data_IF_858751455473
#
_entry.id   IF_858751455473
#
_cell.length_a   1.000
_cell.length_b   1.000
_cell.length_c   1.000
_cell.angle_alpha   90.00
_cell.angle_beta   90.00
_cell.angle_gamma   90.00
#
_symmetry.space_group_name_H-M   'P 1'
#
loop_
_entity.id
_entity.type
_entity.pdbx_description
1 polymer ?
#
# COMPACT_ATOMS: atom_id res chain seq x y z
N UNK A 1 -5.20 -12.59 6.38
CA UNK A 1 -4.96 -11.60 5.46
C UNK A 1 -4.77 -12.17 4.08
N UNK A 2 -4.15 -13.04 3.96
CA UNK A 2 -4.38 -14.43 2.84
C UNK A 2 -5.20 -14.83 2.81
N UNK A 3 -5.91 -15.59 2.31
CA UNK A 3 -6.86 -16.59 3.14
C UNK A 3 -7.09 -18.15 2.66
N UNK A 4 -5.87 -18.58 1.95
CA UNK A 4 -5.06 -19.59 2.10
C UNK A 4 -3.31 -19.52 1.28
N UNK A 5 -2.59 -19.53 1.90
CA UNK A 5 -1.23 -19.12 1.62
C UNK A 5 -0.64 -20.45 0.58
N UNK A 6 -1.22 -21.74 1.09
CA UNK A 6 -1.08 -22.45 -0.09
C UNK A 6 -1.09 -22.71 -1.29
N UNK A 7 -2.09 -22.03 -1.89
CA UNK A 7 -2.20 -22.15 -3.26
C UNK A 7 -2.08 -20.80 -3.89
N UNK A 8 -0.77 -20.22 -3.89
CA UNK A 8 -0.51 -19.00 -4.80
C UNK A 8 1.01 -19.45 -5.27
N UNK A 9 0.70 -19.72 -6.79
CA UNK A 9 1.84 -19.62 -7.67
C UNK A 9 2.21 -18.58 -8.37
N UNK A 10 1.35 -17.34 -8.52
CA UNK A 10 1.58 -16.27 -8.85
C UNK A 10 1.15 -15.09 -7.74
N UNK A 11 2.30 -13.93 -8.28
CA UNK A 11 2.32 -12.97 -7.60
C UNK A 11 1.93 -11.69 -8.24
N UNK A 12 1.53 -11.13 -7.94
CA UNK A 12 1.94 -9.90 -8.74
C UNK A 12 1.48 -8.31 -7.91
N UNK A 13 2.73 -7.77 -7.94
CA UNK A 13 2.49 -5.95 -6.62
C UNK A 13 1.89 -4.98 -7.96
N UNK A 14 1.27 -4.17 -7.76
CA UNK A 14 0.89 -2.93 -8.16
C UNK A 14 0.89 -1.38 -7.42
N UNK A 15 2.16 -0.85 -8.00
CA UNK A 15 2.27 0.14 -7.42
C UNK A 15 1.34 1.67 -8.24
N UNK A 16 0.97 2.58 -7.50
CA UNK A 16 -0.16 3.44 -8.58
C UNK A 16 0.30 4.65 -8.25
N UNK A 17 0.12 4.91 -9.46
CA UNK A 17 0.99 6.78 -10.37
C UNK A 17 1.01 7.76 -8.98
N UNK A 18 1.86 8.02 -7.97
CA UNK A 18 1.26 9.05 -7.59
C UNK A 18 -0.20 8.87 -6.30
N UNK A 19 -0.31 7.73 -5.99
CA UNK A 19 -1.17 7.39 -5.89
C UNK A 19 -2.62 8.30 -5.00
N UNK A 20 -1.97 9.26 -3.90
CA UNK A 20 -3.05 10.25 -3.19
C UNK A 20 -3.28 11.62 -4.55
N UNK A 21 -2.47 12.05 -5.06
CA UNK A 21 -2.78 12.92 -6.23
C UNK A 21 -3.50 12.50 -7.17
N UNK A 22 -3.55 11.10 -7.16
CA UNK A 22 -4.96 10.89 -8.41
C UNK A 22 -6.53 10.58 -7.50
N UNK A 23 -6.65 10.86 -6.60
CA UNK A 23 -7.82 11.54 -5.28
C UNK A 23 -8.08 13.03 -5.51
N UNK A 24 -9.29 13.01 -5.99
CA UNK A 24 -9.77 14.78 -5.87
C UNK A 24 -10.16 15.12 -4.52
N UNK A 25 -9.57 16.44 -4.60
CA UNK A 25 -10.56 17.03 -3.14
C UNK A 25 -11.77 17.37 -3.36
N UNK A 26 -12.35 17.25 -2.28
CA UNK A 26 -13.61 17.65 -2.82
C UNK A 26 -14.27 18.98 -3.20
N UNK A 27 -15.15 19.67 -3.98
CA UNK A 27 -15.58 20.59 -4.42
C UNK A 27 -16.09 21.57 -3.39
N UNK A 28 -15.05 22.65 -2.94
CA UNK A 28 -15.73 23.51 -1.70
C UNK A 28 -14.21 23.54 -0.26
N UNK A 29 -13.39 22.17 -0.45
CA UNK A 29 -12.22 21.76 0.66
C UNK A 29 -10.83 22.22 0.05
N UNK A 30 -10.79 22.52 -1.44
CA UNK A 30 -9.75 22.92 -1.88
C UNK A 30 -8.93 24.37 -1.04
N UNK A 31 -9.94 24.91 -0.83
CA UNK A 31 -8.53 25.98 0.33
C UNK A 31 -8.26 25.31 1.59
N UNK A 32 -8.66 24.27 2.38
CA UNK A 32 -8.25 23.54 3.48
C UNK A 32 -6.83 23.10 3.01
N UNK A 33 -6.36 22.79 1.71
CA UNK A 33 -5.29 22.52 1.19
C UNK A 33 -4.42 23.34 0.97
N UNK A 34 -4.55 24.99 1.33
CA UNK A 34 -4.20 26.04 0.69
C UNK A 34 -2.28 26.11 1.65
N UNK A 35 -1.32 26.20 0.27
CA UNK A 35 0.06 26.43 1.01
C UNK A 35 0.50 27.93 0.88
N UNK A 36 1.58 28.28 1.66
CA UNK A 36 1.40 30.03 0.92
C UNK A 36 3.06 29.76 0.93
N UNK A 37 3.32 30.44 -0.75
CA UNK A 37 4.90 30.59 -0.68
C UNK A 37 5.53 31.84 -1.09
N UNK A 38 6.50 32.28 -1.39
CA UNK A 38 6.82 33.74 -1.32
C UNK A 38 6.35 34.50 -2.49
N UNK A 39 5.90 33.43 -3.44
CA UNK A 39 4.97 33.66 -5.31
C UNK A 39 3.75 33.78 -5.06
N UNK A 40 3.09 33.40 -3.46
CA UNK A 40 1.66 33.54 -3.60
C UNK A 40 1.29 32.10 -2.83
N UNK A 41 -0.47 31.82 -2.82
CA UNK A 41 -1.24 31.05 -2.27
C UNK A 41 -1.49 29.94 -3.33
N UNK A 42 -1.47 28.81 -2.76
CA UNK A 42 -1.47 27.65 -3.74
C UNK A 42 -2.42 26.67 -3.69
N UNK A 43 -3.67 26.14 -3.44
CA UNK A 43 -4.72 24.95 -3.16
C UNK A 43 -4.31 24.00 -3.93
N UNK A 44 -4.88 22.70 -3.59
CA UNK A 44 -4.46 21.56 -4.72
C UNK A 44 -5.73 20.81 -4.64
N UNK A 45 -5.66 20.45 -5.75
CA UNK A 45 -6.90 20.27 -6.62
C UNK A 45 -7.51 18.43 -6.52
N UNK A 46 -5.99 17.83 -6.24
CA UNK A 46 -6.17 16.47 -6.00
C UNK A 46 -5.16 16.24 -4.44
N UNK A 47 -5.48 15.48 -3.79
CA UNK A 47 -4.85 15.18 -1.90
C UNK A 47 -3.00 15.06 -2.22
N UNK A 48 -3.10 15.63 -1.53
CA UNK A 48 -1.39 16.03 -1.40
C UNK A 48 -1.12 15.10 -0.08
N UNK A 49 -0.02 14.82 -0.26
CA UNK A 49 1.02 13.94 0.90
C UNK A 49 1.18 14.97 1.92
N UNK A 50 0.69 14.68 3.24
CA UNK A 50 1.06 15.05 4.94
C UNK A 50 -0.24 15.44 4.84
N UNK A 51 -1.29 15.19 4.70
CA UNK A 51 -2.79 15.38 5.59
C UNK A 51 -2.85 14.22 6.10
N UNK A 52 -2.87 14.34 7.14
CA UNK A 52 -3.40 13.17 8.35
C UNK A 52 -4.24 11.89 7.87
N UNK A 53 -5.44 12.53 7.12
CA UNK A 53 -6.68 11.46 6.19
C UNK A 53 -6.13 11.39 5.44
N UNK A 54 -5.26 11.34 4.49
CA UNK A 54 -4.94 10.79 3.03
C UNK A 54 -4.87 9.52 3.26
N UNK A 55 -3.79 8.89 3.86
CA UNK A 55 -3.83 7.38 4.19
C UNK A 55 -5.12 6.54 3.94
N UNK A 56 -6.09 7.21 5.32
CA UNK A 56 -7.51 6.23 5.43
C UNK A 56 -8.47 6.60 4.08
N UNK A 57 -8.26 7.71 3.58
CA UNK A 57 -9.14 8.56 2.71
C UNK A 57 -8.89 7.19 1.59
N UNK A 58 -7.35 7.24 1.26
CA UNK A 58 -6.85 6.39 -0.10
C UNK A 58 -7.65 4.72 -0.01
N UNK A 59 -7.02 4.28 1.45
CA UNK A 59 -7.49 2.84 1.78
C UNK A 59 -9.02 3.01 1.27
N UNK A 60 -9.95 3.63 1.54
CA UNK A 60 -10.95 3.27 1.63
C UNK A 60 -11.25 3.40 0.02
N UNK A 61 -10.92 4.46 -0.53
CA UNK A 61 -11.66 4.58 -2.33
C UNK A 61 -11.17 3.38 -2.37
N UNK A 62 -9.94 2.80 -2.05
CA UNK A 62 -8.92 1.69 -2.99
C UNK A 62 -10.19 0.40 -2.76
N UNK A 63 -10.68 0.05 -1.13
CA UNK A 63 -11.53 -0.98 -1.12
C UNK A 63 -12.47 -0.89 -1.45
N UNK A 64 -13.76 -0.21 -1.78
CA UNK A 64 -14.51 0.25 -2.67
C UNK A 64 -14.72 0.19 -3.82
N UNK A 65 -13.36 0.40 -4.39
CA UNK A 65 -13.36 0.49 -6.10
C UNK A 65 -12.89 -1.10 -6.54
N UNK A 66 -12.54 -1.77 -5.36
CA UNK A 66 -11.88 -3.44 -5.51
C UNK A 66 -12.62 -4.36 -4.75
N UNK A 67 -13.63 -4.27 -4.27
CA UNK A 67 -14.57 -4.53 -3.49
C UNK A 67 -14.92 -5.87 -3.98
N UNK A 68 -15.33 -6.16 -4.70
CA UNK A 68 -15.98 -7.07 -5.51
C UNK A 68 -14.52 -8.46 -5.89
N UNK A 69 -13.46 -8.43 -5.58
CA UNK A 69 -12.11 -8.91 -5.78
C UNK A 69 -11.23 -9.28 -4.51
N UNK A 70 -12.02 -8.36 -3.41
CA UNK A 70 -10.74 -8.31 -1.96
C UNK A 70 -11.51 -9.63 -1.46
N UNK A 71 -10.38 -10.17 -0.62
CA UNK A 71 -10.29 -11.56 -0.09
C UNK A 71 -10.72 -12.84 -1.10
N UNK A 72 -10.66 -11.89 -2.60
CA UNK A 72 -10.66 -13.76 -3.60
C UNK A 72 -9.18 -13.94 -4.26
N UNK A 73 -8.80 -12.52 -4.84
CA UNK A 73 -7.76 -12.88 -5.29
C UNK A 73 -6.85 -11.17 -4.84
N UNK A 74 -7.21 -9.84 -4.57
CA UNK A 74 -7.00 -9.17 -4.21
C UNK A 74 -6.34 -8.91 -2.94
N UNK A 75 -5.49 -8.15 -2.36
CA UNK A 75 -4.89 -7.77 -1.13
C UNK A 75 -4.56 -6.15 -1.27
N UNK A 76 -5.04 -5.34 -0.36
CA UNK A 76 -5.06 -4.50 -0.52
C UNK A 76 -4.44 -3.80 1.03
N UNK A 77 -3.48 -3.11 1.06
CA UNK A 77 -2.98 -2.66 1.97
C UNK A 77 -1.89 -1.06 1.89
N UNK A 78 -2.32 -0.05 2.34
CA UNK A 78 -2.16 1.47 2.02
C UNK A 78 -1.72 1.70 0.30
N UNK A 79 -0.88 1.47 0.04
CA UNK A 79 -0.31 2.09 -1.03
C UNK A 79 -0.65 1.17 -2.12
N UNK A 80 0.39 -0.69 -1.41
CA UNK A 80 0.05 -1.72 -2.35
C UNK A 80 -0.70 -2.71 -2.30
N UNK A 81 -1.36 -3.02 -3.95
CA UNK A 81 -2.27 -4.17 -4.07
C UNK A 81 -1.83 -5.05 -4.53
N UNK A 82 -1.68 -6.02 -3.94
CA UNK A 82 -1.22 -7.46 -4.09
C UNK A 82 -2.55 -8.58 -4.93
N UNK A 83 -1.98 -8.84 -6.23
CA UNK A 83 -2.84 -9.78 -6.53
C UNK A 83 -1.99 -11.01 -6.92
N UNK A 84 -3.21 -12.34 -6.20
CA UNK A 84 -2.42 -13.56 -6.01
C UNK A 84 -3.74 -14.37 -7.05
N UNK A 85 -2.82 -15.30 -7.73
CA UNK A 85 -3.38 -16.62 -8.03
C UNK A 85 -2.93 -17.86 -8.09
N UNK A 86 -3.76 -19.05 -8.18
CA UNK A 86 -3.44 -20.65 -8.09
C UNK A 86 -3.13 -21.07 -9.36
N UNK A 87 -2.86 -20.81 -10.45
CA UNK A 87 -2.75 -20.61 -11.89
C UNK A 87 -1.64 -19.45 -12.17
N UNK A 88 -1.36 -19.21 -13.77
CA UNK A 88 -1.05 -18.54 -14.40
C UNK A 88 -1.97 -17.91 -15.48
N UNK A 89 -2.68 -18.93 -16.19
CA UNK A 89 -3.79 -18.39 -16.89
C UNK A 89 -4.75 -17.72 -15.72
N UNK A 90 -5.13 -18.46 -14.77
CA UNK A 90 -6.22 -17.58 -14.00
C UNK A 90 -5.48 -15.97 -13.35
N UNK A 91 -4.25 -15.84 -13.42
CA UNK A 91 -3.60 -14.73 -13.45
C UNK A 91 -3.95 -13.35 -13.87
N UNK A 92 -3.67 -14.02 -15.34
CA UNK A 92 -3.77 -13.35 -16.46
C UNK A 92 -5.39 -12.42 -16.41
N UNK A 93 -6.23 -13.44 -16.49
CA UNK A 93 -7.69 -12.95 -16.21
C UNK A 93 -7.94 -12.18 -15.02
N UNK A 94 -7.54 -12.36 -13.64
CA UNK A 94 -7.59 -11.70 -12.96
C UNK A 94 -7.08 -10.31 -12.75
N UNK A 95 -5.58 -10.16 -13.49
CA UNK A 95 -4.99 -9.01 -13.72
C UNK A 95 -5.96 -8.05 -14.80
N UNK A 96 -6.35 -8.80 -15.73
CA UNK A 96 -7.32 -8.09 -16.66
C UNK A 96 -8.45 -7.36 -16.00
N UNK A 97 -9.17 -8.47 -15.22
CA UNK A 97 -10.45 -7.45 -13.96
C UNK A 97 -10.38 -6.29 -13.33
N UNK A 98 -9.15 -6.44 -13.04
CA UNK A 98 -8.28 -5.92 -11.95
C UNK A 98 -8.19 -3.93 -12.92
N UNK A 99 -7.31 -4.41 -13.59
CA UNK A 99 -7.06 -3.40 -14.50
C UNK A 99 -8.44 -2.44 -15.28
N UNK A 100 -9.68 -3.48 -15.95
CA UNK A 100 -10.67 -2.79 -16.09
C UNK A 100 -11.28 -2.24 -14.95
N UNK A 101 -11.10 -2.69 -13.89
CA UNK A 101 -11.85 -1.73 -12.57
C UNK A 101 -11.14 -0.13 -12.36
N UNK A 102 -9.54 -0.47 -12.27
CA UNK A 102 -9.30 0.70 -12.08
C UNK A 102 -8.56 2.25 -13.63
N UNK A 103 -9.44 1.34 -14.64
CA UNK A 103 -9.24 2.40 -15.67
C UNK A 103 -10.71 3.30 -15.73
N UNK A 104 -11.58 1.89 -15.17
CA UNK A 104 -13.33 2.58 -14.99
C UNK A 104 -13.29 4.03 -14.29
N UNK A 105 -12.10 3.72 -13.18
CA UNK A 105 -12.36 4.55 -11.97
C UNK A 105 -11.17 5.74 -12.48
N UNK A 106 -10.53 5.90 -13.48
CA UNK A 106 -9.39 6.66 -13.99
C UNK A 106 -8.42 6.48 -12.96
N UNK A 107 -7.39 5.40 -12.65
CA UNK A 107 -6.85 5.19 -11.49
C UNK A 107 -5.94 4.64 -12.20
N UNK A 108 -4.36 5.01 -12.32
CA UNK A 108 -3.23 5.07 -13.04
C UNK A 108 -2.69 4.14 -12.49
N UNK A 109 -1.84 3.17 -13.19
CA UNK A 109 -0.59 2.30 -12.06
C UNK A 109 0.85 2.74 -12.91
N UNK A 110 1.90 3.05 -12.18
CA UNK A 110 2.67 2.55 -12.58
C UNK A 110 3.84 1.70 -12.83
N UNK A 111 3.71 1.21 -14.29
CA UNK A 111 4.17 0.13 -14.90
C UNK A 111 5.66 -0.20 -14.42
N UNK A 112 6.95 0.71 -13.81
CA UNK A 112 8.19 0.35 -14.03
C UNK A 112 8.15 0.11 -12.50
N UNK A 113 7.30 0.19 -11.31
CA UNK A 113 7.30 -0.45 -10.17
C UNK A 113 6.48 -1.89 -10.21
N UNK A 114 6.08 -1.71 -10.64
CA UNK A 114 4.76 -3.34 -11.22
C UNK A 114 5.59 -4.64 -11.47
N UNK A 115 5.62 -5.49 -10.53
CA UNK A 115 6.27 -7.19 -10.25
C UNK A 115 5.46 -7.63 -11.15
N UNK A 116 5.43 -8.41 -11.95
CA UNK A 116 4.60 -9.56 -12.81
C UNK A 116 5.06 -10.66 -12.80
N UNK A 117 4.11 -11.86 -12.45
CA UNK A 117 4.31 -13.26 -12.44
C UNK A 117 5.32 -13.64 -11.42
N UNK A 118 5.80 -12.89 -10.13
CA UNK A 118 6.66 -13.30 -9.46
C UNK A 118 6.09 -14.53 -8.37
N UNK A 119 7.44 -15.18 -8.23
CA UNK A 119 6.78 -16.70 -7.07
C UNK A 119 7.41 -16.00 -5.67
N UNK A 120 7.84 -14.88 -5.37
CA UNK A 120 8.14 -14.33 -4.46
C UNK A 120 7.64 -12.83 -4.01
N UNK A 121 7.38 -12.16 -3.37
CA UNK A 121 7.25 -10.44 -3.29
C UNK A 121 7.48 -10.38 -1.48
N UNK A 122 8.27 -9.12 -1.33
CA UNK A 122 8.03 -8.45 -0.35
C UNK A 122 6.82 -8.05 -0.16
N UNK A 123 6.25 -7.91 1.03
CA UNK A 123 4.89 -7.58 1.40
C UNK A 123 4.60 -7.02 3.00
N UNK A 124 4.21 -6.14 3.57
CA UNK A 124 4.71 -5.38 4.78
C UNK A 124 5.78 -6.04 5.40
N UNK A 125 7.15 -6.54 4.88
CA UNK A 125 8.09 -6.50 5.39
C UNK A 125 8.35 -7.93 5.94
N UNK A 126 7.33 -8.85 5.65
CA UNK A 126 7.61 -10.62 5.19
C UNK A 126 7.43 -10.46 3.68
N UNK A 127 8.10 -12.31 3.34
CA UNK A 127 8.37 -12.56 2.04
C UNK A 127 7.31 -13.24 2.02
N UNK A 128 6.12 -13.21 0.97
CA UNK A 128 5.40 -13.94 0.91
C UNK A 128 5.77 -14.91 -0.51
N UNK A 129 5.87 -16.25 -0.08
CA UNK A 129 6.68 -17.22 -1.23
C UNK A 129 6.08 -18.62 -1.35
N UNK A 130 5.69 -19.16 -2.45
CA UNK A 130 4.92 -20.57 -2.34
C UNK A 130 4.01 -20.91 -0.98
N UNK A 131 3.05 -19.77 -1.22
CA UNK A 131 2.30 -19.66 0.05
C UNK A 131 2.63 -19.88 1.43
N UNK A 132 3.76 -19.24 1.28
CA UNK A 132 4.67 -19.22 2.91
C UNK A 132 4.76 -17.62 3.12
N UNK A 133 4.28 -17.28 4.37
CA UNK A 133 4.86 -15.78 4.91
C UNK A 133 6.62 -16.70 5.57
N UNK A 134 7.30 -15.59 5.60
CA UNK A 134 8.52 -15.81 5.89
C UNK A 134 8.66 -14.12 6.74
N UNK A 135 9.75 -14.13 7.49
CA UNK A 135 10.31 -12.86 7.85
C UNK A 135 11.21 -12.20 6.62
N UNK A 136 11.49 -10.97 6.54
CA UNK A 136 12.19 -11.20 6.15
C UNK A 136 14.18 -11.17 6.20
N UNK A 137 14.87 -11.33 5.77
CA UNK A 137 16.26 -11.44 5.98
C UNK A 137 16.75 -10.60 6.90
N UNK A 138 16.45 -9.42 5.84
CA UNK A 138 17.06 -8.01 6.52
C UNK A 138 16.72 -7.83 7.66
N UNK A 139 15.02 -7.71 8.27
CA UNK A 139 14.98 -7.22 9.17
C UNK A 139 15.36 -8.32 10.65
N UNK A 140 15.36 -10.15 10.40
CA UNK A 140 16.04 -10.82 11.41
C UNK A 140 17.42 -10.44 11.05
N UNK A 141 17.80 -9.85 10.08
CA UNK A 141 19.77 -9.97 10.51
C UNK A 141 20.17 -8.50 11.46
N UNK A 142 19.15 -6.97 10.77
CA UNK A 142 19.27 -6.33 11.53
C UNK A 142 18.93 -6.43 13.33
N UNK A 143 18.34 -7.28 13.95
CA UNK A 143 17.90 -7.66 15.03
C UNK A 143 19.04 -8.45 15.71
N UNK A 144 19.19 -9.49 15.10
CA UNK A 144 20.65 -10.74 15.46
C UNK A 144 22.13 -9.72 15.56
N UNK A 145 22.46 -9.09 14.02
CA UNK A 145 23.40 -7.98 14.39
C UNK A 145 23.51 -6.76 15.14
N UNK A 146 22.32 -6.31 15.23
CA UNK A 146 22.10 -5.16 16.62
C UNK A 146 22.56 -5.30 17.73
N UNK A 147 23.58 -4.76 17.99
CA UNK A 147 23.91 -4.53 19.58
C UNK A 147 22.59 -4.19 20.46
N UNK A 148 22.09 -4.66 21.59
CA UNK A 148 21.25 -4.30 22.31
C UNK A 148 21.82 -3.28 22.74
N UNK A 149 21.28 -2.19 22.51
CA UNK A 149 21.39 -0.95 22.87
C UNK A 149 20.28 -0.91 24.20
N UNK A 150 20.34 -1.39 25.04
CA UNK A 150 19.94 -0.90 26.65
C UNK A 150 20.06 0.22 27.10
N UNK A 151 18.82 1.39 26.42
CA UNK A 151 18.40 2.55 26.86
C UNK A 151 18.58 1.90 28.65
N UNK A 152 19.60 2.30 29.10
CA UNK A 152 18.87 2.40 30.52
C UNK A 152 17.61 3.34 30.54
N UNK A 153 17.05 2.76 31.03
CA UNK A 153 15.35 3.27 31.42
C UNK A 153 15.86 4.46 32.64
N UNK A 154 16.12 5.63 32.52
CA UNK A 154 16.07 6.54 33.24
C UNK A 154 14.71 6.23 33.79
N UNK A 155 14.18 6.10 34.88
CA UNK A 155 13.00 6.27 35.68
C UNK A 155 13.27 7.21 36.87
N UNK A 156 12.83 8.61 35.59
CA UNK A 156 13.14 9.85 35.96
C UNK A 156 11.45 10.26 36.60
N UNK A 157 11.36 10.09 37.62
CA UNK A 157 10.36 10.62 38.34
C UNK A 157 9.52 11.74 37.90
N UNK A 158 8.41 10.45 37.56
CA UNK A 158 6.91 12.08 37.23
C UNK A 158 6.18 12.16 38.91
N UNK A 159 6.97 12.85 39.82
CA UNK A 159 6.22 13.48 40.89
C UNK A 159 5.81 14.86 40.48
N UNK A 160 4.44 15.63 40.45
CA UNK A 160 4.22 16.53 40.32
C UNK A 160 3.58 17.51 39.09
N UNK A 161 2.17 18.05 40.03
CA UNK A 161 0.80 17.95 39.62
C UNK A 161 0.13 18.11 38.99
#
# INVERSE_FOLDING_TARGET
LFPHPTLCRALYKLDLRKGYYQVRIKAGDEPKTAITTRYGSYEFNGMPFGLTNAPATFCTLMQEELKVFLDKFVVIYLDDIVIYSSSMEDHVEHLRQVFAALRANKLYVRKEKCEFGLHEISFLGHIVRNGKICMDPQKTKAIVDGQCRLRPRNCGHFLGW
#
